data_IF_885229655129
#
_entry.id   IF_885229655129
#
_cell.length_a   1.000
_cell.length_b   1.000
_cell.length_c   1.000
_cell.angle_alpha   90.00
_cell.angle_beta   90.00
_cell.angle_gamma   90.00
#
_symmetry.space_group_name_H-M   'P 1'
#
loop_
_entity.id
_entity.type
_entity.pdbx_description
1 polymer ?
#
# COMPACT_ATOMS: atom_id res chain seq x y z
N UNK A 1 10.80 -32.87 20.84
CA UNK A 1 9.75 -32.22 21.02
C UNK A 1 9.03 -31.88 19.76
N UNK A 2 9.38 -31.63 18.69
CA UNK A 2 8.62 -31.65 17.25
C UNK A 2 7.76 -32.34 16.84
N UNK A 3 7.50 -33.87 17.45
CA UNK A 3 6.57 -34.81 17.19
C UNK A 3 5.54 -34.86 18.33
N UNK A 4 5.31 -33.79 19.16
CA UNK A 4 4.02 -33.92 19.93
C UNK A 4 2.74 -33.08 19.73
N UNK A 5 3.38 -31.96 19.33
CA UNK A 5 2.90 -30.78 18.23
C UNK A 5 1.69 -31.18 17.41
N UNK A 6 2.13 -32.57 16.44
CA UNK A 6 1.59 -32.99 15.30
C UNK A 6 0.47 -33.62 15.67
N UNK A 7 -0.15 -33.60 16.77
CA UNK A 7 -1.40 -34.33 16.90
C UNK A 7 -2.36 -33.74 17.94
N UNK A 8 -2.25 -32.54 18.00
CA UNK A 8 -3.90 -31.74 18.66
C UNK A 8 -5.03 -30.89 18.26
N UNK A 9 -4.20 -30.54 16.86
CA UNK A 9 -5.15 -29.45 16.33
C UNK A 9 -5.81 -30.02 15.25
N UNK A 10 -6.87 -31.05 15.24
CA UNK A 10 -6.75 -31.02 13.78
C UNK A 10 -8.13 -29.88 13.34
N UNK A 11 -7.10 -29.60 12.33
CA UNK A 11 -7.55 -28.38 11.67
C UNK A 11 -6.88 -28.34 10.39
N UNK A 12 -7.85 -27.89 8.67
CA UNK A 12 -7.66 -27.89 7.68
C UNK A 12 -6.51 -26.66 6.73
N UNK A 13 -5.38 -26.91 5.94
CA UNK A 13 -4.86 -25.80 5.77
C UNK A 13 -5.19 -24.80 4.86
N UNK A 14 -4.41 -23.60 5.34
CA UNK A 14 -4.26 -22.59 3.83
C UNK A 14 -4.07 -21.17 4.66
N UNK A 15 -3.07 -20.74 5.35
CA UNK A 15 -3.04 -19.22 5.98
C UNK A 15 -1.59 -18.62 6.40
N UNK A 16 -1.45 -17.59 6.39
CA UNK A 16 -0.38 -16.45 6.77
C UNK A 16 -0.12 -15.23 7.46
N UNK A 17 0.28 -15.21 8.33
CA UNK A 17 0.25 -14.00 9.65
C UNK A 17 1.66 -12.69 9.09
N UNK A 18 1.39 -11.55 10.16
CA UNK A 18 2.76 -10.62 9.65
C UNK A 18 3.01 -9.94 11.01
N UNK A 19 4.62 -9.52 11.30
CA UNK A 19 4.99 -9.55 12.18
C UNK A 19 4.49 -8.05 13.27
N UNK A 20 3.98 -8.16 14.02
CA UNK A 20 4.54 -8.68 15.02
C UNK A 20 4.58 -10.03 15.19
N UNK A 21 4.45 -10.94 15.40
CA UNK A 21 4.67 -11.78 15.03
C UNK A 21 3.99 -12.83 13.87
N UNK A 22 4.79 -12.43 12.35
CA UNK A 22 4.04 -13.31 10.95
C UNK A 22 4.18 -14.93 11.06
N UNK A 23 3.40 -15.77 11.41
CA UNK A 23 3.89 -17.04 10.63
C UNK A 23 2.75 -17.52 9.84
N UNK A 24 3.45 -17.45 8.79
CA UNK A 24 3.28 -17.53 7.47
C UNK A 24 3.08 -19.43 7.28
N UNK A 25 1.98 -20.20 7.00
CA UNK A 25 1.55 -21.19 6.09
C UNK A 25 0.98 -21.73 4.36
N UNK A 26 1.80 -22.13 3.67
CA UNK A 26 1.70 -22.57 2.37
C UNK A 26 0.98 -23.91 2.42
N UNK A 27 0.17 -24.26 1.25
CA UNK A 27 -0.65 -25.16 0.47
C UNK A 27 0.36 -25.42 -1.26
N UNK A 28 1.42 -26.46 -1.33
CA UNK A 28 1.15 -27.87 -1.06
C UNK A 28 2.06 -28.18 0.06
N UNK A 29 2.88 -27.63 1.20
CA UNK A 29 4.17 -28.00 1.59
C UNK A 29 3.88 -27.92 3.21
N UNK A 30 3.21 -27.64 3.65
CA UNK A 30 3.05 -27.15 5.01
C UNK A 30 4.27 -26.53 5.86
N UNK A 31 5.02 -25.79 4.96
CA UNK A 31 5.97 -24.63 5.59
C UNK A 31 5.93 -23.60 6.36
N UNK A 32 5.95 -23.02 7.55
CA UNK A 32 5.96 -21.92 8.42
C UNK A 32 7.10 -20.98 8.20
N UNK A 33 6.99 -19.98 7.55
CA UNK A 33 7.88 -18.95 7.45
C UNK A 33 7.88 -18.20 8.67
N UNK A 34 8.68 -17.47 9.51
CA UNK A 34 9.26 -16.32 10.20
C UNK A 34 9.63 -15.20 9.52
N UNK A 35 9.23 -14.20 9.34
CA UNK A 35 9.71 -12.95 8.75
C UNK A 35 10.13 -11.97 10.25
N UNK A 36 11.55 -11.74 9.87
CA UNK A 36 12.40 -11.76 11.21
C UNK A 36 11.93 -9.82 11.26
N UNK A 37 11.82 -9.22 12.64
CA UNK A 37 11.00 -8.07 13.15
C UNK A 37 12.57 -7.34 13.08
N UNK A 38 13.56 -6.45 12.42
CA UNK A 38 14.41 -5.52 12.91
C UNK A 38 14.41 -4.81 14.13
N UNK A 39 15.37 -5.29 15.47
CA UNK A 39 14.96 -4.25 16.38
C UNK A 39 14.93 -3.18 16.28
N UNK A 40 15.04 -2.32 15.08
CA UNK A 40 14.86 -0.51 15.20
C UNK A 40 13.83 -0.11 15.06
N UNK A 41 12.55 -0.85 14.99
CA UNK A 41 11.36 -0.43 14.42
C UNK A 41 10.46 0.16 15.47
N UNK A 42 11.18 0.73 16.60
CA UNK A 42 10.56 1.45 17.31
C UNK A 42 9.23 1.13 18.59
N UNK A 43 8.38 0.21 17.48
CA UNK A 43 7.13 0.04 18.70
C UNK A 43 7.16 -1.61 19.25
N UNK A 44 6.83 -2.10 20.36
CA UNK A 44 6.93 -3.03 20.92
C UNK A 44 5.96 -4.07 19.71
N UNK A 45 5.92 -5.04 19.19
CA UNK A 45 5.44 -6.52 18.99
C UNK A 45 3.49 -6.19 19.26
N UNK A 46 3.76 -6.10 20.82
CA UNK A 46 2.58 -6.35 20.96
C UNK A 46 1.44 -5.32 20.80
N UNK A 47 1.89 -3.53 20.95
CA UNK A 47 1.04 -2.57 20.37
C UNK A 47 0.30 -2.71 18.79
N UNK A 48 1.57 -3.29 17.78
CA UNK A 48 0.93 -3.66 16.78
C UNK A 48 -0.23 -4.41 16.66
N UNK A 49 0.00 -5.20 17.47
CA UNK A 49 -1.16 -6.46 17.39
C UNK A 49 -2.50 -6.03 18.29
N UNK A 50 -2.29 -4.96 18.99
CA UNK A 50 -3.17 -3.97 19.64
C UNK A 50 -3.85 -2.92 18.65
N UNK A 51 -3.47 -2.89 17.40
CA UNK A 51 -3.73 -1.87 16.45
C UNK A 51 -4.22 -2.47 15.26
N UNK A 52 -3.50 -3.69 14.80
CA UNK A 52 -3.90 -4.07 13.17
C UNK A 52 -5.09 -5.15 13.27
N UNK A 53 -5.28 -5.73 14.82
CA UNK A 53 -5.78 -6.94 14.15
C UNK A 53 -7.44 -6.59 14.68
N UNK A 54 -8.16 -5.79 15.98
CA UNK A 54 -9.47 -5.22 15.73
C UNK A 54 -9.88 -4.41 14.48
N UNK A 55 -8.98 -3.85 13.59
CA UNK A 55 -9.39 -3.33 12.08
C UNK A 55 -9.67 -4.03 11.34
N UNK A 56 -8.68 -5.16 11.37
CA UNK A 56 -9.32 -6.86 10.60
C UNK A 56 -10.27 -7.87 10.93
N UNK A 57 -10.73 -7.63 12.12
CA UNK A 57 -11.77 -8.06 13.29
C UNK A 57 -12.91 -7.47 12.36
N UNK A 58 -13.12 -6.43 12.63
CA UNK A 58 -13.76 -5.00 12.01
C UNK A 58 -14.52 -5.17 10.37
N UNK A 59 -13.05 -5.75 9.75
CA UNK A 59 -13.52 -5.30 8.28
C UNK A 59 -14.00 -7.09 8.26
N UNK A 60 -13.97 -7.64 8.85
CA UNK A 60 -14.19 -9.23 8.61
C UNK A 60 -15.82 -9.33 9.21
N UNK A 61 -15.90 -8.78 9.63
CA UNK A 61 -17.81 -8.96 10.22
C UNK A 61 -18.45 -8.40 9.09
N UNK A 62 -18.16 -7.94 8.40
CA UNK A 62 -19.09 -7.25 7.34
C UNK A 62 -19.40 -7.57 6.04
N UNK A 63 -18.96 -9.41 5.83
CA UNK A 63 -18.84 -10.08 5.12
C UNK A 63 -17.26 -10.92 4.49
N UNK A 64 -17.30 -11.42 3.66
CA UNK A 64 -16.17 -11.38 2.57
C UNK A 64 -15.45 -10.36 2.19
N UNK A 65 -14.20 -10.21 2.72
CA UNK A 65 -13.38 -9.29 2.21
C UNK A 65 -13.41 -8.93 0.57
N UNK A 66 -13.35 -8.00 -0.12
CA UNK A 66 -12.89 -7.98 -1.27
C UNK A 66 -11.65 -8.65 -1.69
N UNK A 67 -11.18 -8.45 -2.89
CA UNK A 67 -10.32 -9.48 -3.72
C UNK A 67 -9.07 -8.40 -3.18
N UNK A 68 -9.36 -6.90 -3.12
CA UNK A 68 -7.68 -5.75 -2.97
C UNK A 68 -7.70 -6.07 -1.32
N UNK A 69 -8.39 -6.99 -0.56
CA UNK A 69 -7.81 -7.26 1.14
C UNK A 69 -7.43 -8.35 1.11
N UNK A 70 -6.34 -8.25 1.80
CA UNK A 70 -5.92 -10.19 2.62
C UNK A 70 -7.15 -10.70 3.09
N UNK A 71 -7.64 -11.60 3.36
CA UNK A 71 -8.22 -12.49 4.23
C UNK A 71 -7.55 -12.18 5.74
N UNK A 72 -9.01 -12.08 6.28
CA UNK A 72 -7.99 -11.90 7.86
C UNK A 72 -8.92 -13.40 8.35
N UNK A 73 -7.91 -14.50 9.00
CA UNK A 73 -7.73 -15.78 9.35
C UNK A 73 -7.18 -16.19 11.14
N UNK A 74 -7.53 -14.52 11.43
CA UNK A 74 -7.86 -14.84 13.40
C UNK A 74 -6.53 -14.30 13.95
N UNK A 75 -6.61 -14.72 15.05
CA UNK A 75 -5.52 -13.77 16.20
C UNK A 75 -5.00 -15.20 16.86
N UNK A 76 -3.91 -15.08 17.30
CA UNK A 76 -3.33 -15.89 18.75
C UNK A 76 -2.99 -14.64 19.46
N UNK A 77 -2.02 -15.57 20.62
CA UNK A 77 -1.90 -14.55 21.83
C UNK A 77 -0.57 -13.65 21.59
N UNK A 78 0.07 -13.82 20.45
CA UNK A 78 1.27 -12.84 19.91
C UNK A 78 1.26 -12.36 18.76
N UNK A 79 0.08 -12.42 17.75
CA UNK A 79 0.08 -12.29 16.47
C UNK A 79 -1.37 -12.26 15.78
N UNK A 80 -1.25 -11.71 14.66
CA UNK A 80 -2.44 -12.27 13.83
C UNK A 80 -2.71 -12.04 12.51
N UNK A 81 -3.17 -13.11 12.14
CA UNK A 81 -3.37 -14.03 10.70
C UNK A 81 -3.88 -13.59 9.77
N UNK A 82 -3.88 -13.36 8.00
CA UNK A 82 -4.20 -13.28 6.91
C UNK A 82 -3.90 -14.80 6.49
N UNK A 83 -3.76 -14.48 4.74
CA UNK A 83 -3.69 -15.20 3.97
C UNK A 83 -2.50 -14.56 2.87
N UNK A 84 -1.18 -15.70 2.65
CA UNK A 84 -0.15 -15.33 1.83
C UNK A 84 -0.63 -15.43 0.19
N UNK A 85 0.46 -14.51 -0.60
CA UNK A 85 0.30 -14.64 -1.88
C UNK A 85 1.96 -15.17 -2.09
N UNK A 86 2.21 -15.73 -2.94
CA UNK A 86 3.05 -15.66 -3.89
C UNK A 86 2.87 -14.32 -5.08
N UNK A 87 3.53 -13.58 -5.30
CA UNK A 87 4.75 -13.20 -5.17
C UNK A 87 5.03 -12.72 -3.44
N UNK A 88 4.31 -12.37 -2.97
CA UNK A 88 4.07 -11.80 -1.94
C UNK A 88 4.20 -10.14 -1.50
N UNK A 89 4.89 -9.71 -0.30
CA UNK A 89 5.31 -8.22 -0.04
C UNK A 89 5.79 -7.42 -1.34
N UNK A 90 5.27 -6.13 -1.97
CA UNK A 90 5.81 -5.12 -2.09
C UNK A 90 6.86 -4.64 -1.30
N UNK A 91 7.77 -3.95 -1.59
CA UNK A 91 8.02 -3.60 -3.13
C UNK A 91 8.85 -4.71 -3.64
N UNK A 92 8.61 -4.61 -5.06
CA UNK A 92 9.62 -5.01 -6.30
C UNK A 92 10.10 -4.25 -7.13
N UNK A 93 11.35 -4.66 -7.76
CA UNK A 93 11.80 -4.08 -9.01
C UNK A 93 10.69 -4.25 -10.11
N UNK A 94 10.42 -3.29 -10.43
CA UNK A 94 9.08 -2.55 -11.31
C UNK A 94 9.71 -2.48 -13.19
N UNK A 95 9.30 -2.87 -13.98
CA UNK A 95 9.27 -2.87 -15.06
C UNK A 95 9.18 -1.70 -15.68
N UNK A 96 9.83 -1.38 -16.53
CA UNK A 96 9.56 0.12 -17.22
C UNK A 96 8.13 0.49 -18.01
N UNK A 97 7.60 1.46 -17.58
CA UNK A 97 6.13 1.43 -18.05
C UNK A 97 6.24 1.79 -19.72
N UNK A 98 7.62 2.22 -19.83
CA UNK A 98 8.08 2.91 -21.22
C UNK A 98 8.27 2.21 -22.52
N UNK A 99 8.04 0.73 -21.95
CA UNK A 99 8.20 -0.95 -22.72
C UNK A 99 7.02 -1.47 -23.02
N UNK A 100 5.86 -1.20 -22.92
CA UNK A 100 4.22 -1.90 -23.53
C UNK A 100 3.51 -1.50 -22.62
N UNK A 101 1.88 -0.91 -23.70
CA UNK A 101 0.98 -0.88 -22.95
C UNK A 101 0.82 -1.93 -21.93
N UNK A 102 1.24 -3.14 -21.83
CA UNK A 102 0.70 -4.17 -20.86
C UNK A 102 1.29 -3.56 -19.55
N UNK A 103 2.45 -3.22 -19.36
CA UNK A 103 2.85 -2.56 -18.40
C UNK A 103 2.12 -1.09 -17.42
N UNK A 104 2.05 0.02 -18.53
CA UNK A 104 1.08 0.96 -18.08
C UNK A 104 -0.37 0.35 -18.14
N UNK A 105 -1.04 -0.72 -18.76
CA UNK A 105 -2.23 -1.19 -17.81
C UNK A 105 -2.20 -2.15 -17.06
N UNK A 106 -1.26 -2.43 -16.08
CA UNK A 106 -0.60 -3.13 -14.92
C UNK A 106 -0.44 -2.12 -14.23
N UNK A 107 -0.34 -1.51 -13.87
CA UNK A 107 -0.11 0.05 -12.73
C UNK A 107 -1.16 0.87 -12.91
N UNK A 108 -2.18 0.66 -13.94
CA UNK A 108 -2.96 1.29 -13.89
C UNK A 108 -4.54 0.44 -13.04
N UNK A 109 -4.35 -0.68 -13.03
CA UNK A 109 -4.65 -1.77 -12.74
C UNK A 109 -4.86 -1.76 -11.15
N UNK A 110 -3.13 -1.38 -10.71
CA UNK A 110 -2.74 -1.58 -9.56
C UNK A 110 -3.94 0.13 -8.72
N UNK A 111 -3.55 0.62 -9.32
CA UNK A 111 -3.96 2.22 -9.09
C UNK A 111 -5.41 2.02 -8.71
N UNK A 112 -6.39 1.35 -9.67
CA UNK A 112 -7.31 0.54 -9.45
C UNK A 112 -8.15 0.30 -8.60
N UNK A 113 -7.30 -1.01 -8.20
CA UNK A 113 -7.47 -1.66 -6.98
C UNK A 113 -7.53 -1.32 -6.02
N UNK A 114 -6.34 -0.23 -5.60
CA UNK A 114 -5.74 0.33 -4.44
C UNK A 114 -6.49 1.16 -3.87
N UNK A 115 -7.68 1.68 -4.86
CA UNK A 115 -8.16 2.80 -4.31
C UNK A 115 -9.48 2.34 -4.32
N UNK A 116 -9.70 1.29 -4.82
CA UNK A 116 -11.09 0.52 -4.59
C UNK A 116 -11.10 0.14 -3.07
N UNK A 117 -9.64 -0.56 -2.77
CA UNK A 117 -9.65 -0.94 -1.09
C UNK A 117 -9.77 0.15 -0.44
N UNK A 118 -9.10 1.00 -0.68
CA UNK A 118 -9.42 2.42 0.29
C UNK A 118 -10.60 3.18 0.56
N UNK A 119 -11.46 2.76 -0.72
CA UNK A 119 -12.64 3.10 -0.74
C UNK A 119 -13.47 2.00 0.40
N UNK A 120 -13.06 0.74 0.64
CA UNK A 120 -13.96 0.01 1.28
C UNK A 120 -13.90 0.41 2.98
N UNK A 121 -12.66 1.03 3.10
CA UNK A 121 -12.24 0.84 4.17
C UNK A 121 -12.52 2.31 4.90
N UNK A 122 -13.11 3.30 4.19
CA UNK A 122 -13.41 4.52 4.20
C UNK A 122 -14.93 4.60 4.40
N UNK A 123 -15.18 3.49 3.63
CA UNK A 123 -17.05 3.55 4.00
C UNK A 123 -17.11 2.89 5.66
N UNK A 124 -15.53 2.56 6.14
CA UNK A 124 -16.25 1.79 7.50
C UNK A 124 -15.37 2.29 8.46
N UNK A 125 -14.70 3.85 8.22
CA UNK A 125 -14.64 4.61 9.46
C UNK A 125 -13.17 4.21 9.35
N UNK A 126 -12.18 4.05 8.82
CA UNK A 126 -11.44 2.93 8.76
C UNK A 126 -10.15 3.81 7.88
N UNK A 127 -9.08 4.84 8.37
CA UNK A 127 -8.17 5.47 7.27
C UNK A 127 -6.63 4.64 7.67
N UNK A 128 -5.93 4.08 6.27
CA UNK A 128 -4.96 3.75 6.48
C UNK A 128 -4.16 4.24 6.93
N UNK A 129 -3.90 6.07 6.85
CA UNK A 129 -2.30 6.84 7.22
C UNK A 129 -1.41 6.12 6.74
N UNK A 130 -0.68 5.71 6.62
CA UNK A 130 0.22 5.13 5.02
C UNK A 130 0.34 4.51 4.62
N UNK A 131 -0.46 5.00 3.18
CA UNK A 131 -0.87 4.24 2.30
C UNK A 131 0.92 4.18 1.17
N UNK A 132 1.61 3.05 0.87
CA UNK A 132 2.39 3.42 0.59
C UNK A 132 2.31 1.33 -0.27
N UNK A 133 3.90 1.49 -0.94
CA UNK A 133 3.86 0.04 -1.80
C UNK A 133 4.04 -1.17 -0.41
N UNK A 134 4.37 -1.20 0.74
CA UNK A 134 4.88 -1.52 1.90
C UNK A 134 3.43 -2.12 2.38
N UNK A 135 3.08 -1.66 2.10
CA UNK A 135 0.95 -1.95 2.70
C UNK A 135 0.53 -3.01 1.39
N UNK A 136 0.83 -2.96 0.87
CA UNK A 136 0.27 -4.34 -0.99
C UNK A 136 1.20 -5.00 -0.66
N UNK A 137 0.27 -6.18 -0.81
CA UNK A 137 1.02 -7.74 -1.53
C UNK A 137 0.56 -7.79 -2.86
N UNK A 138 1.36 -8.73 -3.86
CA UNK A 138 0.95 -9.03 -5.25
C UNK A 138 0.55 -10.66 -4.63
N UNK A 139 -0.46 -11.10 -5.72
CA UNK A 139 -1.29 -12.36 -5.98
C UNK A 139 -0.65 -12.61 -7.45
N UNK A 140 -0.35 -14.07 -7.59
CA UNK A 140 -0.17 -14.84 -8.46
C UNK A 140 -0.31 -14.32 -9.77
N UNK A 141 -1.81 -13.77 -9.88
CA UNK A 141 -2.66 -13.51 -11.09
C UNK A 141 -2.52 -11.51 -11.32
N UNK A 142 -1.47 -11.32 -10.67
CA UNK A 142 -0.85 -9.57 -10.31
C UNK A 142 -1.61 -8.98 -9.78
N UNK A 143 -3.33 -9.20 -9.53
CA UNK A 143 -3.53 -8.30 -8.83
C UNK A 143 -3.08 -8.06 -7.13
N UNK A 144 -3.45 -6.73 -6.54
CA UNK A 144 -2.74 -6.63 -5.28
C UNK A 144 -4.10 -6.56 -4.18
N UNK A 145 -3.35 -6.55 -2.89
CA UNK A 145 -4.45 -6.48 -1.51
C UNK A 145 -3.58 -5.82 -0.96
N UNK A 146 -4.09 -4.69 0.23
CA UNK A 146 -3.77 -4.12 1.47
C UNK A 146 -3.60 -5.27 2.56
N UNK A 147 -2.48 -5.39 2.89
CA UNK A 147 -2.21 -6.31 4.13
C UNK A 147 -1.52 -5.42 5.12
N UNK A 148 -0.55 -4.53 4.86
CA UNK A 148 -0.25 -3.81 5.82
C UNK A 148 -1.04 -2.79 6.66
N UNK A 149 -1.51 -3.09 8.21
CA UNK A 149 -2.70 -2.30 8.57
C UNK A 149 -2.02 -1.62 9.84
N UNK A 150 -0.90 -1.52 10.25
CA UNK A 150 -0.46 -1.24 11.48
C UNK A 150 -0.77 0.71 11.88
N UNK A 151 -0.35 0.91 10.51
CA UNK A 151 -0.55 2.51 11.10
C UNK A 151 -2.28 3.29 10.77
N UNK A 152 -3.07 2.12 11.00
CA UNK A 152 -4.58 2.20 10.36
C UNK A 152 -5.02 3.28 12.11
N UNK A 153 -6.15 3.93 11.20
CA UNK A 153 -6.97 4.84 12.49
C UNK A 153 -8.16 4.16 12.15
N UNK A 154 -9.35 4.45 13.70
CA UNK A 154 -10.69 4.29 13.28
C UNK A 154 -11.20 4.64 14.94
N UNK A 155 -11.84 6.08 14.60
CA UNK A 155 -12.26 6.26 15.81
C UNK A 155 -13.12 6.05 16.51
N UNK A 156 -14.26 4.55 15.51
CA UNK A 156 -15.08 4.03 15.97
C UNK A 156 -14.87 2.85 16.98
N UNK A 157 -13.32 2.49 16.58
CA UNK A 157 -12.83 1.16 17.21
C UNK A 157 -11.63 1.94 18.47
N UNK A 158 -11.53 3.44 18.73
CA UNK A 158 -10.85 4.19 19.49
C UNK A 158 -9.24 3.86 19.49
N UNK A 159 -8.95 3.58 18.06
CA UNK A 159 -7.86 3.36 17.31
C UNK A 159 -7.06 4.72 16.54
N UNK A 160 -5.84 5.16 17.92
CA UNK A 160 -5.42 6.48 16.67
C UNK A 160 -4.65 5.86 15.42
N UNK A 161 -4.42 6.63 14.61
CA UNK A 161 -3.84 6.61 13.59
C UNK A 161 -2.32 6.39 13.81
N UNK A 162 -1.44 5.66 13.33
CA UNK A 162 -0.13 5.95 13.48
C UNK A 162 0.65 7.29 12.64
N UNK A 163 1.32 7.73 13.19
CA UNK A 163 2.42 8.70 13.04
C UNK A 163 3.56 8.96 11.93
N UNK A 164 3.31 7.89 11.65
CA UNK A 164 4.73 7.17 10.76
C UNK A 164 4.43 7.87 9.31
N UNK A 165 5.29 8.72 8.81
CA UNK A 165 4.86 8.92 7.68
C UNK A 165 5.73 7.91 6.77
N UNK A 166 4.88 7.98 5.30
CA UNK A 166 5.30 6.96 4.43
C UNK A 166 5.94 8.08 3.22
N UNK A 167 7.04 7.24 2.78
CA UNK A 167 8.07 7.69 2.35
C UNK A 167 8.16 9.38 2.22
N UNK A 168 9.06 9.56 1.06
CA UNK A 168 10.26 10.85 0.97
C UNK A 168 9.04 12.62 1.33
N UNK A 169 7.78 12.82 1.32
CA UNK A 169 6.93 13.74 1.48
C UNK A 169 5.98 13.77 2.15
N UNK A 170 5.34 14.30 3.14
CA UNK A 170 4.29 14.43 3.99
C UNK A 170 3.13 14.82 3.36
N UNK A 171 2.16 14.23 3.71
CA UNK A 171 0.94 14.85 3.16
C UNK A 171 0.40 16.32 4.56
N UNK A 172 0.02 17.26 3.25
CA UNK A 172 -0.11 18.53 4.20
C UNK A 172 -1.65 18.34 5.08
N UNK A 173 -2.60 17.39 5.09
CA UNK A 173 -3.60 16.83 5.73
C UNK A 173 -3.26 16.26 7.05
N UNK A 174 -1.95 15.97 6.93
CA UNK A 174 -1.46 15.09 8.24
C UNK A 174 -1.12 15.95 9.44
N UNK A 175 -1.89 15.98 10.79
CA UNK A 175 -1.83 16.61 11.75
C UNK A 175 -0.48 15.96 12.38
N UNK A 176 0.61 16.93 12.30
CA UNK A 176 1.73 17.04 13.24
C UNK A 176 1.63 17.22 14.56
N UNK A 177 2.26 16.10 15.54
CA UNK A 177 1.93 16.55 17.12
C UNK A 177 2.63 17.17 17.91
N UNK A 178 3.14 18.40 17.23
CA UNK A 178 3.53 19.51 17.76
C UNK A 178 2.41 20.63 18.15
N UNK A 179 0.89 20.26 17.40
CA UNK A 179 -0.21 20.48 17.73
C UNK A 179 -0.55 20.01 19.47
N UNK A 180 -0.55 19.05 19.68
CA UNK A 180 -1.20 18.40 20.73
C UNK A 180 -0.87 19.23 22.09
N UNK A 181 -0.37 20.42 22.26
CA UNK A 181 -0.30 20.80 23.41
C UNK A 181 -1.97 21.95 23.55
N UNK A 182 -2.53 21.29 22.55
CA UNK A 182 -3.88 22.58 22.35
C UNK A 182 -4.84 21.73 21.71
N UNK A 183 -5.33 20.40 21.67
CA UNK A 183 -6.52 19.98 21.61
C UNK A 183 -6.88 18.71 22.35
N UNK A 184 -8.18 19.02 22.97
CA UNK A 184 -8.89 18.44 24.32
C UNK A 184 -9.09 16.91 23.58
N UNK A 185 -8.11 15.93 24.44
CA UNK A 185 -7.72 14.66 24.18
C UNK A 185 -9.10 13.86 23.47
N UNK A 186 -9.10 14.32 22.01
CA UNK A 186 -9.68 13.16 20.97
C UNK A 186 -9.24 12.12 20.46
N UNK A 187 -9.52 10.92 19.96
CA UNK A 187 -8.65 10.07 19.41
C UNK A 187 -8.51 10.56 17.98
N UNK A 188 -7.11 11.04 17.41
CA UNK A 188 -6.52 11.40 15.85
C UNK A 188 -6.72 9.58 14.77
N UNK A 189 -7.51 9.47 14.39
CA UNK A 189 -7.92 8.57 13.37
C UNK A 189 -7.18 8.77 12.03
N UNK A 190 -6.61 9.45 11.52
CA UNK A 190 -6.24 9.90 10.20
C UNK A 190 -7.15 10.73 9.53
N UNK A 191 -6.83 10.72 8.20
CA UNK A 191 -8.35 11.67 7.08
C UNK A 191 -7.78 11.13 5.90
N UNK A 192 -9.13 11.02 5.53
CA UNK A 192 -9.27 10.34 3.97
C UNK A 192 -7.70 11.61 2.71
N UNK A 193 -8.07 12.61 2.86
CA UNK A 193 -6.80 13.39 2.29
C UNK A 193 -5.88 12.76 2.13
N UNK A 194 -5.22 12.39 3.29
CA UNK A 194 -3.95 11.98 3.58
C UNK A 194 -3.99 10.57 2.84
N UNK A 195 -4.66 9.44 3.31
CA UNK A 195 -4.26 8.29 2.40
C UNK A 195 -4.61 8.51 0.60
N UNK A 196 -5.56 9.64 0.13
CA UNK A 196 -5.59 10.03 -1.44
C UNK A 196 -4.37 10.42 -1.37
N UNK A 197 -3.74 11.26 -0.67
CA UNK A 197 -2.31 12.30 -1.26
C UNK A 197 -1.16 11.09 -1.48
N UNK A 198 -1.00 10.03 0.13
CA UNK A 198 0.08 9.21 -0.30
C UNK A 198 -0.40 8.02 -1.33
N UNK A 199 -1.78 7.60 -1.76
CA UNK A 199 -2.01 6.97 -2.79
C UNK A 199 -1.55 7.24 -4.21
N UNK A 200 -1.69 9.18 -4.35
CA UNK A 200 -1.32 9.70 -5.40
C UNK A 200 0.31 9.26 -5.52
N UNK A 201 1.20 9.49 -4.71
CA UNK A 201 2.45 9.53 -4.46
C UNK A 201 2.46 8.28 -5.08
N UNK A 202 2.48 7.34 -4.49
CA UNK A 202 2.51 5.75 -4.43
C UNK A 202 2.40 5.69 -5.97
N UNK A 203 1.08 5.74 -6.77
CA UNK A 203 0.89 5.93 -8.37
C UNK A 203 1.57 6.36 -8.37
N UNK A 204 2.33 7.29 -8.84
CA UNK A 204 3.24 8.13 -9.56
C UNK A 204 4.47 7.75 -9.29
N UNK A 205 5.03 6.96 -8.07
CA UNK A 205 6.03 6.22 -8.16
C UNK A 205 6.42 4.89 -9.07
N UNK A 206 4.97 4.04 -9.23
CA UNK A 206 5.12 3.49 -10.25
C UNK A 206 5.37 3.61 -11.53
N UNK A 207 4.50 4.57 -11.86
CA UNK A 207 4.47 5.47 -13.51
C UNK A 207 6.06 5.79 -14.04
N UNK A 208 6.88 6.06 -12.60
CA UNK A 208 7.78 7.60 -12.88
C UNK A 208 9.16 6.61 -12.65
N UNK A 209 9.28 5.12 -12.35
CA UNK A 209 9.97 4.40 -12.03
C UNK A 209 11.10 4.37 -10.45
N UNK A 210 10.27 4.41 -9.70
CA UNK A 210 10.54 4.93 -8.38
C UNK A 210 10.80 6.33 -7.83
N UNK A 211 10.71 7.03 -8.86
CA UNK A 211 10.76 8.25 -8.66
C UNK A 211 9.33 9.55 -7.60
N UNK A 212 10.06 9.82 -6.57
CA UNK A 212 9.32 10.83 -5.85
C UNK A 212 8.57 12.10 -6.86
N UNK A 213 7.15 12.55 -7.19
CA UNK A 213 6.75 13.94 -7.51
C UNK A 213 7.73 14.97 -7.18
N UNK A 214 8.54 15.08 -6.15
CA UNK A 214 9.44 16.15 -5.87
C UNK A 214 10.83 15.82 -6.56
N UNK A 215 11.38 14.43 -7.03
CA UNK A 215 13.04 14.31 -7.15
C UNK A 215 13.15 15.28 -8.79
N UNK A 216 14.04 16.15 -7.92
CA UNK A 216 14.91 16.77 -8.55
C UNK A 216 15.99 15.93 -8.84
N UNK A 217 16.30 16.19 -10.50
CA UNK A 217 17.34 15.52 -11.34
C UNK A 217 18.55 15.29 -10.06
N UNK A 218 19.25 14.75 -9.54
CA UNK A 218 20.27 14.40 -8.44
C UNK A 218 21.20 14.00 -9.17
N UNK A 219 20.94 13.17 -9.84
CA UNK A 219 22.28 12.54 -10.73
C UNK A 219 23.55 13.51 -11.24
N UNK A 220 23.22 14.74 -10.77
CA UNK A 220 24.38 15.56 -11.33
C UNK A 220 25.82 15.35 -10.64
N UNK A 221 25.46 14.75 -9.11
CA UNK A 221 26.19 15.06 -8.31
C UNK A 221 26.16 13.55 -7.60
N UNK A 222 26.75 12.65 -7.75
CA UNK A 222 27.52 11.59 -7.19
C UNK A 222 28.77 11.57 -6.16
N UNK A 223 28.88 11.60 -4.89
CA UNK A 223 29.83 11.71 -4.30
C UNK A 223 29.90 11.65 -2.77
N UNK A 224 28.65 11.86 -1.78
CA UNK A 224 28.63 12.56 -0.85
C UNK A 224 27.45 12.26 -0.30
N UNK A 225 27.31 11.14 0.17
CA UNK A 225 25.78 11.30 1.79
C UNK A 225 25.80 12.20 2.34
N UNK A 226 25.83 13.52 2.82
CA UNK A 226 25.28 14.38 3.30
C UNK A 226 23.86 14.46 3.83
N UNK A 227 23.83 14.46 5.30
CA UNK A 227 21.87 14.07 6.14
C UNK A 227 21.72 15.64 5.95
N UNK A 228 22.47 16.37 6.05
CA UNK A 228 22.03 17.67 6.25
C UNK A 228 21.61 18.50 4.92
N UNK A 229 21.95 17.82 3.97
CA UNK A 229 21.59 18.38 2.26
C UNK A 229 20.13 17.42 2.13
N UNK A 230 19.66 16.27 2.62
CA UNK A 230 18.93 15.53 2.72
C UNK A 230 17.95 15.97 3.39
N UNK A 231 18.16 16.36 4.93
CA UNK A 231 17.03 17.00 5.77
C UNK A 231 16.72 18.75 4.93
N UNK A 232 17.54 19.43 4.37
CA UNK A 232 16.98 20.56 4.40
C UNK A 232 16.41 20.01 2.59
N UNK A 233 16.35 19.20 1.78
CA UNK A 233 15.35 18.75 0.53
C UNK A 233 14.09 18.09 1.41
N UNK A 234 14.34 17.85 2.07
CA UNK A 234 12.98 17.22 2.93
C UNK A 234 12.27 18.03 3.08
N UNK A 235 12.86 19.34 3.99
CA UNK A 235 11.94 20.78 4.62
C UNK A 235 11.62 21.47 3.27
N UNK A 236 12.58 21.29 2.50
CA UNK A 236 11.80 22.45 0.79
C UNK A 236 10.87 21.57 0.72
N UNK A 237 10.94 20.09 0.13
CA UNK A 237 9.42 19.40 -0.45
C UNK A 237 8.82 20.03 0.59
N UNK A 238 8.13 19.63 2.09
CA UNK A 238 7.22 19.88 2.84
C UNK A 238 6.91 21.33 2.51
N UNK A 239 8.11 22.02 2.49
CA UNK A 239 7.42 23.43 2.18
C UNK A 239 6.87 23.66 0.98
N UNK A 240 6.87 23.07 -0.18
CA UNK A 240 6.20 23.44 -1.62
C UNK A 240 5.11 22.83 -1.31
N UNK A 241 4.89 21.57 -0.49
CA UNK A 241 3.48 21.08 -0.34
C UNK A 241 2.82 21.55 0.88
N UNK A 242 3.12 22.40 1.73
CA UNK A 242 2.64 23.13 2.80
C UNK A 242 2.00 24.39 2.04
N UNK A 243 2.71 24.82 1.20
CA UNK A 243 2.80 26.11 0.04
C UNK A 243 1.48 25.83 -0.66
N UNK A 244 1.12 24.68 -1.10
CA UNK A 244 -0.12 23.96 -1.93
C UNK A 244 0.69 24.43 -3.13
N UNK A 245 2.13 24.37 -3.64
CA UNK A 245 2.66 24.70 -5.25
C UNK A 245 2.31 23.70 -6.01
N UNK A 246 1.41 23.01 -6.47
CA UNK A 246 1.50 22.03 -7.29
C UNK A 246 1.53 22.28 -8.51
N UNK A 247 1.70 23.46 -8.93
CA UNK A 247 2.26 23.75 -10.56
C UNK A 247 3.50 23.58 -11.17
N UNK A 248 4.37 23.34 -9.78
CA UNK A 248 5.79 22.90 -10.13
C UNK A 248 6.31 21.00 -9.94
N UNK A 249 5.06 20.44 -9.58
CA UNK A 249 4.65 19.44 -9.76
C UNK A 249 4.83 18.51 -11.15
N UNK A 250 5.14 17.70 -11.75
CA UNK A 250 5.61 16.84 -13.25
C UNK A 250 4.01 17.26 -13.66
N UNK A 251 4.37 17.50 -14.69
CA UNK A 251 2.72 17.41 -15.67
C UNK A 251 2.43 15.87 -16.29
N UNK A 252 1.67 14.97 -15.76
CA UNK A 252 1.32 14.27 -16.25
C UNK A 252 0.17 13.81 -17.29
N UNK A 253 0.46 13.16 -18.12
CA UNK A 253 -0.88 12.65 -19.20
C UNK A 253 -1.75 11.88 -18.75
N UNK A 254 -3.35 11.89 -19.38
CA UNK A 254 -4.17 11.30 -18.91
C UNK A 254 -3.88 9.77 -19.01
N UNK A 255 -3.02 9.02 -19.86
CA UNK A 255 -2.71 7.59 -20.10
C UNK A 255 -2.15 7.41 -18.62
N UNK A 256 -1.19 8.01 -18.03
CA UNK A 256 -0.89 7.96 -16.39
C UNK A 256 -1.38 8.19 -15.50
N UNK A 257 -3.21 8.87 -15.41
CA UNK A 257 -3.47 8.85 -14.75
C UNK A 257 -3.37 10.62 -13.92
N UNK A 258 -2.69 11.23 -14.80
CA UNK A 258 -2.19 12.44 -14.29
C UNK A 258 -3.18 13.24 -13.44
N UNK A 259 -4.30 13.46 -14.25
CA UNK A 259 -5.86 14.77 -13.46
C UNK A 259 -6.02 14.15 -12.44
N UNK A 260 -6.05 12.87 -12.38
CA UNK A 260 -6.46 12.16 -10.86
C UNK A 260 -5.33 12.19 -9.81
N UNK A 261 -3.93 11.98 -9.95
CA UNK A 261 -3.67 12.26 -9.10
C UNK A 261 -2.85 13.50 -9.01
N UNK A 262 -3.13 14.86 -9.34
CA UNK A 262 -3.36 15.94 -9.30
C UNK A 262 -4.23 16.50 -8.67
N UNK A 263 -5.48 15.80 -8.72
CA UNK A 263 -6.87 16.30 -7.55
C UNK A 263 -6.84 15.67 -6.13
N UNK A 264 -5.93 14.56 -6.46
CA UNK A 264 -5.98 14.27 -4.99
C UNK A 264 -4.50 14.55 -3.89
N UNK A 265 -3.63 15.03 -5.09
CA UNK A 265 -2.68 15.77 -4.46
C UNK A 265 -3.42 17.47 -4.06
N UNK A 266 -3.97 17.48 -4.87
CA UNK A 266 -4.83 19.01 -3.78
C UNK A 266 -5.79 19.02 -3.16
N UNK A 267 -5.84 17.90 -2.94
CA UNK A 267 -6.94 17.50 -1.89
C UNK A 267 -8.41 17.50 -2.56
N UNK A 268 -8.45 17.53 -3.69
CA UNK A 268 -10.36 18.01 -4.77
C UNK A 268 -11.24 17.08 -3.92
N UNK A 269 -10.69 15.65 -3.99
CA UNK A 269 -11.40 14.74 -3.55
C UNK A 269 -11.85 14.88 -1.83
N UNK A 270 -12.89 14.85 -1.55
CA UNK A 270 -13.65 14.76 -0.43
C UNK A 270 -13.54 13.23 0.17
N UNK A 271 -14.02 12.50 -1.06
CA UNK A 271 -13.98 10.93 -0.67
C UNK A 271 -13.15 10.26 -1.39
N UNK A 272 -12.66 8.88 -0.78
CA UNK A 272 -12.66 7.64 -2.34
C UNK A 272 -13.33 7.07 -2.91
N UNK A 273 -14.42 7.42 -3.18
CA UNK A 273 -15.71 6.67 -3.87
C UNK A 273 -15.54 7.49 -5.29
N UNK A 274 -15.43 9.37 -5.22
CA UNK A 274 -15.30 10.02 -6.16
C UNK A 274 -14.05 10.02 -7.01
N UNK A 275 -12.92 9.98 -5.80
CA UNK A 275 -11.57 9.20 -7.07
C UNK A 275 -11.31 8.16 -7.47
N UNK A 276 -12.52 7.00 -6.96
CA UNK A 276 -12.83 5.89 -7.95
C UNK A 276 -13.35 6.33 -9.21
N UNK A 277 -14.65 6.70 -8.53
CA UNK A 277 -15.31 6.98 -10.15
C UNK A 277 -14.66 7.72 -11.22
N UNK A 278 -13.64 8.85 -10.88
CA UNK A 278 -13.09 9.27 -12.15
C UNK A 278 -11.91 8.53 -12.54
N UNK A 279 -11.41 8.06 -12.06
CA UNK A 279 -9.99 6.85 -11.86
C UNK A 279 -11.20 6.18 -13.07
N UNK A 280 -12.08 5.37 -13.47
CA UNK A 280 -13.13 4.56 -13.72
C UNK A 280 -13.16 5.12 -15.20
N UNK A 281 -13.41 6.55 -15.24
CA UNK A 281 -13.96 7.50 -15.90
C UNK A 281 -12.89 7.60 -17.02
N UNK A 282 -11.88 7.72 -16.62
CA UNK A 282 -10.33 8.08 -17.21
C UNK A 282 -9.97 6.55 -17.88
N UNK A 283 -9.61 5.50 -17.08
CA UNK A 283 -9.26 4.53 -17.72
C UNK A 283 -10.41 3.80 -18.78
N UNK A 284 -11.45 4.42 -19.04
CA UNK A 284 -12.31 4.00 -19.79
C UNK A 284 -11.74 4.68 -21.13
N UNK A 285 -11.95 6.23 -20.60
CA UNK A 285 -11.67 7.04 -21.73
C UNK A 285 -10.13 6.84 -22.28
N UNK A 286 -9.94 6.59 -22.07
CA UNK A 286 -8.46 5.76 -22.15
C UNK A 286 -8.29 4.24 -23.04
N UNK A 287 -9.50 3.92 -23.61
CA UNK A 287 -9.60 2.30 -23.76
C UNK A 287 -9.38 1.46 -23.13
N UNK A 288 -9.52 1.58 -21.81
CA UNK A 288 -9.41 0.15 -21.09
C UNK A 288 -10.96 -0.51 -20.78
N UNK A 289 -10.89 -2.06 -20.93
CA UNK A 289 -11.92 -2.49 -20.45
C UNK A 289 -12.10 -2.83 -19.02
N UNK A 290 -13.33 -2.63 -18.00
CA UNK A 290 -12.66 -2.70 -16.68
C UNK A 290 -14.13 -3.84 -16.44
N UNK A 291 -13.41 -4.87 -15.77
CA UNK A 291 -13.94 -6.17 -14.97
C UNK A 291 -15.16 -5.98 -14.68
N UNK A 292 -16.54 -6.79 -15.16
CA UNK A 292 -18.07 -6.50 -14.89
C UNK A 292 -18.13 -7.03 -13.10
N UNK A 293 -19.02 -6.30 -12.71
CA UNK A 293 -19.09 -6.93 -11.00
C UNK A 293 -18.15 -6.57 -10.48
N UNK A 294 -16.84 -6.46 -10.60
CA UNK A 294 -15.80 -5.87 -9.90
C UNK A 294 -15.52 -4.35 -9.75
N UNK A 295 -15.25 -3.44 -8.93
CA UNK A 295 -14.80 -2.29 -8.24
C UNK A 295 -13.54 -2.02 -8.80
N UNK A 296 -12.43 -2.83 -9.35
CA UNK A 296 -11.34 -2.34 -9.38
C UNK A 296 -10.13 -3.04 -10.74
N UNK A 297 -10.80 -4.40 -11.28
CA UNK A 297 -10.12 -5.15 -12.43
C UNK A 297 -10.32 -4.24 -13.51
N UNK A 298 -8.97 -4.82 -14.55
CA UNK A 298 -9.25 -4.40 -16.25
C UNK A 298 -8.98 -5.46 -16.86
N UNK A 299 -9.18 -6.02 -18.07
CA UNK A 299 -9.53 -7.56 -18.54
C UNK A 299 -8.94 -6.78 -19.76
N UNK A 300 -8.63 -8.17 -20.27
CA UNK A 300 -7.76 -8.40 -21.59
C UNK A 300 -6.30 -8.62 -22.03
N UNK A 301 -5.26 -8.86 -20.49
CA UNK A 301 -3.96 -8.70 -21.23
C UNK A 301 -3.29 -9.77 -20.46
N UNK A 302 -3.82 -11.29 -20.45
CA UNK A 302 -3.31 -12.15 -20.11
C UNK A 302 -2.49 -12.53 -18.53
N UNK A 303 -2.79 -11.57 -17.90
CA UNK A 303 -1.50 -11.31 -16.43
C UNK A 303 -0.56 -12.04 -16.13
N UNK A 304 -1.15 -13.32 -15.37
CA UNK A 304 -0.36 -14.05 -15.11
C UNK A 304 0.76 -14.81 -16.06
N UNK A 305 0.57 -15.10 -17.56
CA UNK A 305 1.09 -15.19 -18.47
C UNK A 305 1.73 -14.03 -19.22
N UNK A 306 1.87 -12.75 -19.06
CA UNK A 306 2.44 -11.43 -19.16
C UNK A 306 3.69 -11.75 -18.62
N UNK A 307 3.42 -11.73 -17.67
CA UNK A 307 4.94 -11.16 -16.43
C UNK A 307 5.65 -12.65 -15.84
N UNK A 308 6.96 -12.36 -15.58
CA UNK A 308 7.33 -13.44 -14.89
C UNK A 308 8.21 -12.57 -13.61
N UNK A 309 8.58 -13.84 -12.31
CA UNK A 309 8.79 -12.97 -11.29
C UNK A 309 10.20 -13.64 -11.24
N UNK A 310 11.23 -13.18 -11.29
CA UNK A 310 12.71 -12.92 -10.99
C UNK A 310 13.25 -12.76 -9.54
N UNK A 311 13.46 -13.71 -8.48
CA UNK A 311 14.41 -13.73 -7.13
C UNK A 311 15.77 -13.76 -7.50
N UNK A 312 16.23 -12.92 -6.90
CA UNK A 312 17.89 -12.92 -6.70
C UNK A 312 18.24 -13.96 -5.86
N UNK A 313 19.65 -14.50 -6.02
CA UNK A 313 19.94 -15.49 -5.59
C UNK A 313 20.30 -15.62 -3.36
N UNK A 314 19.83 -14.18 -3.51
CA UNK A 314 19.43 -13.88 -1.86
C UNK A 314 18.54 -13.56 -1.54
N UNK A 315 16.77 -13.71 -2.58
CA UNK A 315 15.34 -13.40 -2.30
C UNK A 315 15.14 -12.14 -1.67
N UNK A 316 16.20 -11.33 -2.36
CA UNK A 316 16.58 -9.90 -0.95
C UNK A 316 16.48 -8.78 -2.16
N UNK A 317 16.16 -9.15 -3.36
CA UNK A 317 16.04 -8.19 -4.92
C UNK A 317 15.15 -8.90 -5.90
N UNK A 318 13.36 -9.19 -4.96
CA UNK A 318 12.61 -9.59 -6.37
C UNK A 318 12.24 -8.43 -7.59
N UNK A 319 12.55 -8.92 -8.78
CA UNK A 319 11.99 -8.10 -9.63
C UNK A 319 10.56 -8.59 -10.50
N UNK A 320 9.72 -8.07 -10.81
CA UNK A 320 8.39 -8.45 -11.78
C UNK A 320 9.13 -7.86 -13.38
N UNK A 321 9.37 -8.87 -14.17
CA UNK A 321 9.62 -8.62 -15.49
C UNK A 321 8.65 -8.94 -16.86
N UNK A 322 8.66 -8.28 -17.71
CA UNK A 322 7.49 -8.91 -18.77
C UNK A 322 8.21 -9.79 -19.63
N UNK A 323 7.62 -11.07 -19.95
CA UNK A 323 8.06 -12.18 -20.48
C UNK A 323 8.21 -11.43 -22.00
N UNK A 324 9.51 -12.39 -22.27
CA UNK A 324 9.73 -12.09 -23.95
C UNK A 324 8.58 -13.05 -24.54
N UNK A 325 7.96 -12.48 -25.55
CA UNK A 325 7.25 -12.90 -26.48
C UNK A 325 7.27 -14.30 -27.32
#
# INVERSE_FOLDING_TARGET
MANLIRMLFGVPPSVVLFPSTLCSESRPQREVQYEFWRPDDGDPPQDRLNYAAPIYEQLALTGPLPQCFVQYLGRINTCYRVERFEPGPMPYVLPKAEEADRILALYQRWALQSLAALNFMHDRGIILNAVDSSSLWLRNDLSIAIANLVDAGSVQLGIEAGIQGCNTIDSPWRHHPISLNNTAGGIYAGHVKVDLFDWATMVYAWFSHGRSPLDYDIHALQGQQNTEYEYRLLLERQNLVSLLQYHQWPILDDSILGPILLGAWQGQYENTAAALQDTRAMLQSCGRRLAPGTEGDIVGFGWPDAFEFVKDNHGRNAKLRLRAG
#
